data_IF_202246266095
#
_entry.id   IF_202246266095
#
_cell.length_a   1.000
_cell.length_b   1.000
_cell.length_c   1.000
_cell.angle_alpha   90.00
_cell.angle_beta   90.00
_cell.angle_gamma   90.00
#
_symmetry.space_group_name_H-M   'P 1'
#
loop_
_entity.id
_entity.type
_entity.pdbx_description
1 polymer ?
#
# COMPACT_ATOMS: atom_id res chain seq x y z
N UNK A 1 -10.31 8.80 -5.16
CA UNK A 1 -9.71 7.93 -5.94
C UNK A 1 -9.06 6.86 -5.31
N UNK A 2 -9.69 5.69 -5.05
CA UNK A 2 -8.99 4.46 -4.40
C UNK A 2 -8.10 3.82 -4.86
N UNK A 3 -6.79 4.14 -4.22
CA UNK A 3 -5.43 3.50 -5.13
C UNK A 3 -5.01 1.76 -4.81
N UNK A 4 -5.94 0.89 -5.51
CA UNK A 4 -5.57 -0.27 -5.07
C UNK A 4 -3.94 -0.83 -6.02
N UNK A 5 -3.64 -1.58 -5.37
CA UNK A 5 -2.15 -2.05 -5.55
C UNK A 5 -2.24 -3.82 -5.71
N UNK A 6 -1.28 -4.26 -6.67
CA UNK A 6 -1.72 -5.16 -6.91
C UNK A 6 -2.99 -6.14 -7.51
N UNK A 7 -4.13 -5.17 -7.51
CA UNK A 7 -5.53 -5.77 -7.63
C UNK A 7 -6.19 -6.15 -6.83
N UNK A 8 -5.31 -6.29 -5.30
CA UNK A 8 -6.09 -7.21 -4.51
C UNK A 8 -5.82 -6.15 -2.86
N UNK A 9 -5.19 -5.56 -2.46
CA UNK A 9 -5.54 -4.43 -1.70
C UNK A 9 -5.35 -2.93 -1.48
N UNK A 10 -6.55 -2.61 -1.34
CA UNK A 10 -6.69 -0.91 -0.91
C UNK A 10 -5.76 -0.02 -0.23
N UNK A 11 -5.38 1.15 -0.29
CA UNK A 11 -4.32 1.61 0.18
C UNK A 11 -4.91 2.63 0.57
N UNK A 12 -4.16 2.66 2.36
CA UNK A 12 -5.20 3.42 3.48
C UNK A 12 -4.09 4.01 3.68
N UNK A 13 -4.04 4.88 5.38
CA UNK A 13 -3.38 6.37 5.97
C UNK A 13 -1.86 5.43 5.32
N UNK A 14 -0.42 6.58 5.24
CA UNK A 14 0.51 6.64 5.03
C UNK A 14 0.80 5.84 6.53
N UNK A 15 2.09 5.42 6.56
CA UNK A 15 2.56 5.28 7.94
C UNK A 15 3.64 5.62 8.11
N UNK A 16 4.57 6.07 6.57
CA UNK A 16 6.03 6.34 6.74
C UNK A 16 6.66 6.66 5.90
N UNK A 17 7.69 6.80 5.23
CA UNK A 17 8.55 7.14 3.99
C UNK A 17 9.97 6.81 4.37
N UNK A 18 10.78 6.13 3.35
CA UNK A 18 12.18 5.87 3.54
C UNK A 18 12.81 5.79 2.09
N UNK A 19 13.97 5.90 1.93
CA UNK A 19 14.63 5.77 0.54
C UNK A 19 14.61 4.41 -0.30
N UNK A 20 13.54 3.46 0.28
CA UNK A 20 13.22 2.14 0.11
C UNK A 20 11.70 2.63 -0.58
N UNK A 21 11.24 4.06 -0.22
CA UNK A 21 9.70 3.71 -0.80
C UNK A 21 8.42 4.59 0.36
N UNK A 22 7.63 4.46 0.31
CA UNK A 22 6.60 5.01 1.17
C UNK A 22 5.65 3.54 1.85
N UNK A 23 5.66 3.63 2.95
CA UNK A 23 4.72 2.75 3.33
C UNK A 23 3.46 3.20 3.67
N UNK A 24 2.28 2.07 3.38
CA UNK A 24 1.09 2.61 3.60
C UNK A 24 0.29 1.74 4.68
N UNK A 25 -0.41 1.45 5.10
CA UNK A 25 -1.94 0.58 5.86
C UNK A 25 -2.69 0.19 4.85
N UNK A 26 -2.72 -1.47 4.45
CA UNK A 26 -3.38 -1.87 3.46
C UNK A 26 -4.57 -2.69 3.54
N UNK A 27 -5.75 -2.74 3.11
CA UNK A 27 -6.38 -3.81 4.05
C UNK A 27 -6.89 -4.36 2.58
N UNK A 28 -7.19 -6.00 2.59
CA UNK A 28 -7.33 -6.59 1.69
C UNK A 28 -9.10 -7.00 1.58
N UNK A 29 -9.50 -6.89 0.29
CA UNK A 29 -11.00 -7.15 0.06
C UNK A 29 -11.41 -8.62 0.35
N UNK A 30 -10.71 -9.66 -0.18
CA UNK A 30 -11.21 -10.81 0.17
C UNK A 30 -11.20 -11.28 2.10
N UNK A 31 -9.69 -11.16 2.49
CA UNK A 31 -9.90 -11.73 3.61
C UNK A 31 -10.22 -10.88 5.06
N UNK A 32 -10.24 -9.76 4.89
CA UNK A 32 -10.52 -8.68 6.36
C UNK A 32 -9.25 -8.07 7.26
N UNK A 33 -7.96 -8.67 6.59
CA UNK A 33 -6.62 -8.23 7.11
C UNK A 33 -6.07 -7.89 6.97
N UNK A 34 -5.25 -7.19 7.71
CA UNK A 34 -4.67 -5.58 7.91
C UNK A 34 -3.15 -6.18 7.34
N UNK A 35 -2.71 -5.52 6.48
CA UNK A 35 -1.44 -5.42 6.22
C UNK A 35 -0.41 -4.43 5.69
N UNK A 36 0.65 -4.24 5.62
CA UNK A 36 1.95 -3.21 5.64
C UNK A 36 1.83 -3.04 3.90
N UNK A 37 2.28 -2.16 3.61
CA UNK A 37 2.10 -2.26 1.80
C UNK A 37 3.36 -1.58 1.83
N UNK A 38 4.26 -1.96 1.24
CA UNK A 38 5.49 -0.91 0.46
C UNK A 38 5.34 -0.33 -0.98
N UNK A 39 5.45 0.69 -0.79
CA UNK A 39 5.26 1.33 -2.77
C UNK A 39 6.48 1.76 -2.65
N UNK A 40 7.01 1.41 -3.82
CA UNK A 40 8.34 1.84 -4.26
C UNK A 40 7.63 2.79 -6.08
N UNK A 41 8.30 4.02 -6.55
CA UNK A 41 8.14 4.54 -7.21
C UNK A 41 9.24 3.88 -8.70
N UNK A 42 8.47 3.68 -9.35
CA UNK A 42 9.27 3.14 -10.61
C UNK A 42 9.87 4.62 -10.77
N UNK A 43 11.25 4.59 -11.20
CA UNK A 43 11.96 5.12 -11.81
C UNK A 43 11.27 5.48 -12.99
N UNK A 44 11.65 6.72 -14.04
CA UNK A 44 11.63 6.81 -15.52
C UNK A 44 13.04 6.15 -16.29
#
# INVERSE_FOLDING_TARGET
>A
MDRVVGGKFKLGRKLGSGSFGEIFLGVSFEDIFLAALLVERSGI
#
